data_IF_257110202699
#
_entry.id   IF_257110202699
#
_cell.length_a   1.000
_cell.length_b   1.000
_cell.length_c   1.000
_cell.angle_alpha   90.00
_cell.angle_beta   90.00
_cell.angle_gamma   90.00
#
_symmetry.space_group_name_H-M   'P 1'
#
loop_
_entity.id
_entity.type
_entity.pdbx_description
1 polymer ?
#
# COMPACT_ATOMS: atom_id res chain seq x y z
N UNK A 1 60.71 14.25 33.26
CA UNK A 1 61.20 13.50 31.96
C UNK A 1 59.56 13.97 31.60
N UNK A 2 58.63 14.01 32.18
CA UNK A 2 56.96 13.93 31.56
C UNK A 2 56.82 15.27 30.93
N UNK A 3 57.53 16.32 31.95
CA UNK A 3 56.77 17.57 31.53
C UNK A 3 57.51 18.40 30.26
N UNK A 4 58.85 17.45 29.86
CA UNK A 4 59.37 17.94 28.61
C UNK A 4 58.38 17.36 27.30
N UNK A 5 58.46 15.92 27.34
CA UNK A 5 57.31 15.91 26.38
C UNK A 5 55.92 16.11 26.46
N UNK A 6 55.69 16.85 27.41
CA UNK A 6 54.52 17.31 27.07
C UNK A 6 54.60 19.35 26.37
N UNK A 7 55.67 19.58 26.47
CA UNK A 7 55.80 20.73 25.79
C UNK A 7 56.28 20.28 24.35
N UNK A 8 56.26 19.18 23.85
CA UNK A 8 56.37 19.39 22.58
C UNK A 8 55.44 18.92 21.95
N UNK A 9 55.30 19.98 21.04
CA UNK A 9 54.32 20.31 20.17
C UNK A 9 53.47 19.35 19.65
N UNK A 10 54.29 18.22 19.11
CA UNK A 10 54.11 17.39 17.86
C UNK A 10 53.35 15.91 19.26
N UNK A 11 53.38 16.09 20.65
CA UNK A 11 52.55 15.06 21.51
C UNK A 11 51.46 15.84 21.62
N UNK A 12 50.94 17.28 21.82
CA UNK A 12 50.08 17.80 21.71
C UNK A 12 48.94 17.44 20.49
N UNK A 13 49.93 17.70 19.50
CA UNK A 13 49.11 17.48 17.78
C UNK A 13 48.83 15.88 18.09
N UNK A 14 49.34 14.78 18.45
CA UNK A 14 49.23 13.07 18.55
C UNK A 14 47.75 13.20 19.39
N UNK A 15 48.15 13.99 20.70
CA UNK A 15 46.49 13.31 21.60
C UNK A 15 45.73 14.11 21.26
N UNK A 16 45.61 15.61 20.28
CA UNK A 16 44.63 16.01 20.29
C UNK A 16 43.72 15.21 18.58
N UNK A 17 44.78 14.34 18.01
CA UNK A 17 44.66 13.65 16.84
C UNK A 17 43.89 12.20 17.68
N UNK A 18 44.54 12.01 18.57
CA UNK A 18 43.20 10.47 19.25
C UNK A 18 42.17 11.40 19.66
N UNK A 19 42.15 12.19 20.23
CA UNK A 19 40.94 12.74 21.12
C UNK A 19 39.91 12.65 19.89
N UNK A 20 40.39 13.63 19.05
CA UNK A 20 39.38 13.89 17.69
C UNK A 20 38.70 12.87 17.45
N UNK A 21 39.80 11.20 17.15
CA UNK A 21 39.06 10.33 16.64
C UNK A 21 38.27 9.53 17.10
N UNK A 22 38.54 9.68 18.64
CA UNK A 22 37.46 8.78 19.65
C UNK A 22 35.88 9.77 19.79
N UNK A 23 36.23 11.13 19.54
CA UNK A 23 34.62 12.09 19.09
C UNK A 23 34.05 11.37 18.00
N UNK A 24 35.02 11.26 16.91
CA UNK A 24 34.45 10.87 15.78
C UNK A 24 33.58 9.46 15.70
N UNK A 25 34.01 8.79 16.91
CA UNK A 25 33.68 6.96 16.43
C UNK A 25 32.41 7.31 17.36
N UNK A 26 32.52 7.88 18.55
CA UNK A 26 31.47 8.22 19.75
C UNK A 26 30.45 8.53 18.76
N UNK A 27 30.68 9.79 18.19
CA UNK A 27 29.23 11.05 17.05
C UNK A 27 28.75 10.08 16.55
N UNK A 28 29.52 9.15 15.75
CA UNK A 28 29.18 8.19 14.10
C UNK A 28 28.19 7.22 15.00
N UNK A 29 28.97 6.60 16.13
CA UNK A 29 27.70 5.19 17.10
C UNK A 29 26.56 5.93 17.44
N UNK A 30 26.16 7.18 17.68
CA UNK A 30 25.17 7.56 17.99
C UNK A 30 24.49 8.26 17.54
N UNK A 31 24.87 8.80 15.94
CA UNK A 31 24.18 9.02 15.07
C UNK A 31 23.03 7.50 14.66
N UNK A 32 24.02 6.66 14.39
CA UNK A 32 23.94 5.39 13.89
C UNK A 32 22.61 4.94 14.43
N UNK A 33 22.82 4.85 16.01
CA UNK A 33 21.56 4.59 16.99
C UNK A 33 20.56 5.34 16.92
N UNK A 34 20.63 7.01 17.02
CA UNK A 34 19.65 7.61 16.67
C UNK A 34 18.79 7.52 15.78
N UNK A 35 19.45 7.19 14.37
CA UNK A 35 18.70 7.26 13.12
C UNK A 35 18.09 5.80 13.24
N UNK A 36 18.62 4.96 13.96
CA UNK A 36 17.89 3.46 13.41
C UNK A 36 16.71 3.58 14.58
N UNK A 37 16.78 3.78 15.94
CA UNK A 37 15.49 4.17 17.09
C UNK A 37 14.59 4.84 16.06
N UNK A 38 15.20 6.19 15.30
CA UNK A 38 13.77 7.14 14.89
C UNK A 38 13.14 6.32 13.66
N UNK A 39 13.79 5.22 13.16
CA UNK A 39 13.30 4.06 11.46
C UNK A 39 11.65 3.21 12.62
N UNK A 40 12.66 2.21 13.71
CA UNK A 40 11.47 1.66 14.79
C UNK A 40 10.33 3.11 15.22
N UNK A 41 10.84 3.91 15.69
CA UNK A 41 9.64 4.74 16.07
C UNK A 41 8.47 4.73 14.73
N UNK A 42 9.04 5.18 13.88
CA UNK A 42 8.53 5.80 13.10
C UNK A 42 7.70 4.72 12.13
N UNK A 43 8.24 3.20 12.12
CA UNK A 43 7.03 2.28 11.75
C UNK A 43 6.41 1.65 12.43
N UNK A 44 6.59 1.47 14.14
CA UNK A 44 5.79 1.45 15.28
C UNK A 44 4.38 2.25 14.98
N UNK A 45 4.55 3.91 15.12
CA UNK A 45 3.92 4.62 14.81
C UNK A 45 2.83 4.08 13.69
N UNK A 46 3.43 4.27 12.25
CA UNK A 46 2.63 3.98 11.75
C UNK A 46 2.01 2.66 11.77
N UNK A 47 2.61 1.43 12.14
CA UNK A 47 1.46 0.38 12.67
C UNK A 47 0.44 0.87 13.11
N UNK A 48 0.45 1.41 14.51
CA UNK A 48 -0.52 1.63 15.52
C UNK A 48 -1.31 2.72 14.85
N UNK A 49 -1.36 3.16 14.20
CA UNK A 49 -2.44 4.20 13.25
C UNK A 49 -3.18 3.47 12.48
N UNK A 50 -2.32 2.53 11.42
CA UNK A 50 -3.62 1.41 11.02
C UNK A 50 -3.96 0.38 11.83
N UNK A 51 -3.42 -0.04 13.03
CA UNK A 51 -4.51 -0.56 13.61
C UNK A 51 -5.69 0.11 14.68
N UNK A 52 -4.99 0.99 15.25
CA UNK A 52 -6.44 2.28 15.17
C UNK A 52 -7.54 2.64 14.86
N UNK A 53 -7.15 2.67 13.23
CA UNK A 53 -8.10 2.88 12.02
C UNK A 53 -9.41 1.67 11.60
N UNK A 54 -8.11 0.52 12.11
CA UNK A 54 -8.68 -0.93 11.91
C UNK A 54 -10.21 -1.33 13.07
N UNK A 55 -9.65 -0.34 14.28
CA UNK A 55 -10.01 -0.84 15.16
C UNK A 55 -11.74 -0.02 15.17
N UNK A 56 -11.45 1.69 15.09
CA UNK A 56 -12.45 2.31 14.99
C UNK A 56 -13.49 2.01 14.15
N UNK A 57 -13.12 1.11 12.55
CA UNK A 57 -13.75 0.92 11.67
C UNK A 57 -14.94 -0.11 12.35
N UNK A 58 -13.84 -1.53 12.90
CA UNK A 58 -14.77 -2.27 13.47
C UNK A 58 -15.52 -1.98 14.22
N UNK A 59 -15.18 -1.09 15.43
CA UNK A 59 -16.46 -0.78 16.25
C UNK A 59 -17.44 -0.02 15.88
N UNK A 60 -17.44 1.03 14.65
CA UNK A 60 -18.83 1.11 13.88
C UNK A 60 -19.47 0.27 13.55
N UNK A 61 -19.22 -0.79 12.78
CA UNK A 61 -19.15 -1.91 12.22
C UNK A 61 -20.10 -2.87 13.04
N UNK A 62 -19.79 -2.97 14.32
CA UNK A 62 -19.46 -3.73 15.38
C UNK A 62 -21.95 -3.17 16.17
N UNK A 63 -21.54 -1.59 16.47
CA UNK A 63 -22.46 -0.58 16.35
C UNK A 63 -23.45 -0.70 15.46
N UNK A 64 -23.10 -0.42 14.45
CA UNK A 64 -24.29 -0.47 13.43
C UNK A 64 -24.60 -2.33 13.61
N UNK A 65 -24.05 -3.21 13.20
CA UNK A 65 -24.98 -4.84 13.32
C UNK A 65 -25.77 -5.13 14.52
N UNK A 66 -25.69 -3.93 15.75
CA UNK A 66 -26.36 -3.78 16.89
C UNK A 66 -27.67 -3.53 16.47
N UNK A 67 -27.74 -2.67 15.69
CA UNK A 67 -28.37 -1.26 15.67
C UNK A 67 -30.17 -1.96 15.14
N UNK A 68 -31.25 -1.58 14.79
CA UNK A 68 -32.14 -1.90 14.30
C UNK A 68 -32.39 -1.97 13.03
N UNK A 69 -31.40 -0.72 12.21
CA UNK A 69 -31.16 -0.65 11.28
C UNK A 69 -30.79 -1.79 10.39
N UNK A 70 -29.70 -2.38 11.03
CA UNK A 70 -29.21 -3.77 10.38
C UNK A 70 -29.89 -4.79 10.35
N UNK A 71 -30.81 -4.99 11.15
CA UNK A 71 -31.95 -6.21 11.48
C UNK A 71 -33.26 -5.64 10.30
N UNK A 72 -33.70 -4.20 10.58
CA UNK A 72 -34.39 -3.87 9.03
C UNK A 72 -33.72 -4.26 7.91
N UNK A 73 -32.73 -3.86 7.58
CA UNK A 73 -32.02 -3.92 6.26
C UNK A 73 -32.15 -5.78 5.95
N UNK A 74 -31.32 -5.95 6.81
CA UNK A 74 -31.78 -7.84 6.51
C UNK A 74 -33.06 -8.46 6.07
N UNK A 75 -34.40 -7.57 7.05
CA UNK A 75 -35.20 -8.12 6.54
C UNK A 75 -35.93 -7.69 5.34
N UNK A 76 -35.21 -6.75 4.96
CA UNK A 76 -35.94 -6.52 3.44
C UNK A 76 -35.02 -7.19 2.77
N UNK A 77 -34.11 -6.74 2.24
CA UNK A 77 -32.97 -7.64 1.66
C UNK A 77 -32.36 -8.85 0.85
N UNK A 78 -32.13 -9.26 2.62
CA UNK A 78 -32.20 -10.93 2.44
C UNK A 78 -33.14 -11.93 3.12
N UNK A 79 -33.55 -11.64 3.51
CA UNK A 79 -34.96 -12.49 4.61
C UNK A 79 -36.67 -12.10 3.37
N UNK A 80 -36.19 -10.90 2.40
CA UNK A 80 -37.50 -10.55 1.51
C UNK A 80 -39.06 -10.24 2.52
N UNK A 81 -38.56 -10.37 3.71
CA UNK A 81 -39.85 -9.45 4.52
C UNK A 81 -40.60 -8.50 4.15
N UNK A 82 -42.08 -8.01 4.00
CA UNK A 82 -42.43 -7.15 3.78
C UNK A 82 -43.41 -6.75 5.22
N UNK A 83 -43.33 -5.42 5.40
CA UNK A 83 -44.77 -4.35 6.34
C UNK A 83 -45.94 -4.52 6.04
N UNK A 84 -47.07 -3.61 6.62
CA UNK A 84 -48.30 -3.54 6.48
C UNK A 84 -48.18 -2.39 5.33
N UNK A 85 -48.87 -2.26 4.26
CA UNK A 85 -48.64 -1.73 2.89
C UNK A 85 -47.84 -1.63 2.05
N UNK A 86 -46.96 -2.94 1.92
CA UNK A 86 -45.88 -3.37 1.09
C UNK A 86 -46.52 -3.46 -0.04
N UNK A 87 -46.07 -3.78 -1.27
CA UNK A 87 -46.67 -4.29 -2.75
C UNK A 87 -45.13 -5.02 -2.97
N UNK A 88 -44.77 -6.56 -2.61
CA UNK A 88 -43.70 -7.65 -3.34
C UNK A 88 -43.93 -7.55 -4.96
N UNK A 89 -42.69 -7.28 -5.57
CA UNK A 89 -42.54 -7.23 -6.60
C UNK A 89 -41.85 -8.50 -7.27
N UNK A 90 -41.83 -10.00 -7.98
CA UNK A 90 -41.20 -10.61 -8.31
C UNK A 90 -40.99 -10.28 -10.42
N UNK A 91 -39.82 -10.06 -10.21
CA UNK A 91 -39.22 -10.35 -11.35
C UNK A 91 -39.33 -11.59 -12.41
N UNK A 92 -40.28 -11.56 -13.18
CA UNK A 92 -40.28 -13.00 -13.92
C UNK A 92 -39.22 -12.23 -15.27
N UNK A 93 -39.00 -13.53 -16.00
CA UNK A 93 -37.88 -13.83 -16.77
C UNK A 93 -38.96 -13.42 -18.35
N UNK A 94 -38.61 -12.83 -18.83
CA UNK A 94 -39.31 -12.61 -20.21
C UNK A 94 -39.52 -13.59 -20.76
N UNK A 95 -40.93 -14.33 -21.27
CA UNK A 95 -41.50 -15.21 -21.76
C UNK A 95 -41.03 -15.75 -23.20
N UNK A 96 -40.58 -14.55 -23.84
CA UNK A 96 -40.14 -14.42 -25.28
C UNK A 96 -38.55 -14.25 -25.10
N UNK A 97 -37.74 -15.06 -26.09
CA UNK A 97 -36.22 -14.97 -26.07
C UNK A 97 -35.87 -13.42 -26.58
N UNK A 98 -36.08 -12.42 -26.47
CA UNK A 98 -35.73 -11.09 -27.21
C UNK A 98 -34.16 -11.89 -28.06
N UNK A 99 -33.92 -11.66 -29.21
CA UNK A 99 -32.80 -12.29 -30.39
C UNK A 99 -31.98 -11.26 -29.64
N UNK A 100 -30.60 -12.20 -29.02
CA UNK A 100 -29.54 -11.05 -28.97
C UNK A 100 -29.26 -10.91 -30.21
N UNK A 101 -28.93 -9.37 -30.34
CA UNK A 101 -28.39 -9.04 -31.41
C UNK A 101 -26.93 -9.81 -31.78
N UNK A 102 -27.04 -10.24 -32.75
CA UNK A 102 -25.77 -11.46 -33.38
C UNK A 102 -24.55 -10.45 -33.30
N UNK A 103 -23.72 -10.85 -32.14
CA UNK A 103 -22.55 -9.70 -32.51
C UNK A 103 -21.90 -9.77 -33.71
N UNK A 104 -21.71 -8.64 -34.00
CA UNK A 104 -20.83 -8.91 -35.74
C UNK A 104 -19.53 -9.04 -34.97
N UNK A 105 -18.39 -10.11 -35.46
CA UNK A 105 -17.51 -10.76 -35.46
C UNK A 105 -16.09 -9.29 -35.76
N UNK A 106 -15.76 -8.86 -35.56
CA UNK A 106 -14.78 -7.66 -35.51
C UNK A 106 -13.87 -8.79 -37.03
N UNK A 107 -13.95 -7.66 -37.88
CA UNK A 107 -12.86 -8.08 -39.19
C UNK A 107 -12.05 -8.37 -38.54
N UNK A 108 -10.86 -9.13 -38.20
CA UNK A 108 -10.00 -9.63 -38.49
C UNK A 108 -8.81 -9.44 -39.35
N UNK A 109 -8.48 -7.78 -39.41
CA UNK A 109 -7.42 -7.37 -39.90
C UNK A 109 -6.05 -7.99 -39.91
N UNK A 110 -5.70 -8.93 -40.40
CA UNK A 110 -4.44 -9.92 -40.62
C UNK A 110 -3.41 -8.50 -40.53
N UNK A 111 -2.91 -8.27 -39.10
CA UNK A 111 -1.75 -7.16 -38.82
C UNK A 111 0.04 -7.93 -39.17
N UNK A 112 -0.11 -7.44 -40.35
CA UNK A 112 0.80 -7.23 -41.06
C UNK A 112 2.17 -7.47 -40.03
N UNK A 113 3.35 -8.64 -39.71
CA UNK A 113 3.69 -8.27 -38.98
C UNK A 113 4.94 -7.73 -39.21
N UNK A 114 5.79 -6.94 -38.05
CA UNK A 114 7.06 -6.23 -38.22
C UNK A 114 7.97 -6.74 -39.12
N UNK A 115 8.37 -8.16 -38.96
CA UNK A 115 9.15 -9.13 -39.49
C UNK A 115 9.33 -9.36 -40.94
N UNK A 116 7.64 -9.50 -41.43
CA UNK A 116 6.95 -9.40 -42.56
C UNK A 116 7.39 -8.09 -43.45
N UNK A 117 7.63 -7.06 -42.74
CA UNK A 117 7.71 -5.77 -43.69
C UNK A 117 9.58 -5.85 -43.59
N UNK A 118 9.78 -6.07 -42.67
CA UNK A 118 11.53 -6.18 -42.78
C UNK A 118 11.61 -7.67 -43.95
N UNK A 119 11.42 -8.58 -43.84
CA UNK A 119 11.72 -9.14 -45.04
C UNK A 119 11.34 -8.91 -46.51
N UNK A 120 10.34 -8.07 -46.67
CA UNK A 120 9.85 -7.41 -48.09
C UNK A 120 11.10 -6.33 -48.32
N UNK A 121 11.73 -5.70 -47.64
CA UNK A 121 12.50 -4.57 -47.59
C UNK A 121 13.60 -5.04 -48.13
N UNK A 122 14.44 -6.49 -47.35
CA UNK A 122 15.69 -6.72 -47.63
C UNK A 122 15.88 -7.63 -49.24
N UNK A 123 14.57 -8.51 -49.38
CA UNK A 123 14.46 -9.80 -50.49
C UNK A 123 13.16 -9.42 -51.63
N UNK A 124 12.67 -8.47 -51.47
CA UNK A 124 11.68 -7.88 -52.20
C UNK A 124 10.54 -9.15 -52.08
N UNK A 125 9.47 -9.16 -52.96
CA UNK A 125 8.48 -10.38 -52.94
C UNK A 125 8.33 -11.04 -52.51
#
# INVERSE_FOLDING_TARGET
MIKKLLKDKRVIFAVLGIVLVLLLVNFNQRMTLLTRLRRQEKELTEYYSHLESTRTALEAELIYAQSDQAVERWAREDAMMIQPGDIPIVLLPPTEQVPTPSVIEPVVIDKIQKWEIWQALFLGD
#
